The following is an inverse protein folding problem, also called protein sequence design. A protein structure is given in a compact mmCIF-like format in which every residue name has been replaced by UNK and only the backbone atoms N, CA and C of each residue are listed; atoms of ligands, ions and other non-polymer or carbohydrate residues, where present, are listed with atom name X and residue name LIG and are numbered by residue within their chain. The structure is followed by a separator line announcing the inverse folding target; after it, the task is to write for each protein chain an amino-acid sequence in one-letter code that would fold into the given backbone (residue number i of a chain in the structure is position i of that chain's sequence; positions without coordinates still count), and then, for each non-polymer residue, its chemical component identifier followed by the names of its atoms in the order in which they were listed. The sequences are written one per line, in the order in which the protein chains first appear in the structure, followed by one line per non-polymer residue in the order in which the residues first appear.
data_IF_954130915742
#
_entry.id   IF_954130915742
#
_cell.length_a   1.000
_cell.length_b   1.000
_cell.length_c   1.000
_cell.angle_alpha   90.00
_cell.angle_beta   90.00
_cell.angle_gamma   90.00
#
_symmetry.space_group_name_H-M   'P 1'
#
loop_
_entity.id
_entity.type
_entity.pdbx_description
1 polymer ?
#
# COMPACT_ATOMS: atom_id res chain seq x y z
N UNK A 1 19.20 -6.45 -42.06
CA UNK A 1 17.89 -6.34 -40.76
C UNK A 1 17.70 -7.03 -39.94
N UNK A 2 19.07 -6.29 -38.98
CA UNK A 2 19.07 -6.81 -37.48
C UNK A 2 18.74 -5.79 -36.72
N UNK A 3 18.73 -4.74 -36.77
CA UNK A 3 18.65 -3.63 -36.19
C UNK A 3 16.89 -3.66 -35.56
N UNK A 4 15.62 -3.80 -36.50
CA UNK A 4 14.67 -3.75 -35.95
C UNK A 4 14.66 -5.23 -35.73
N UNK A 5 15.43 -6.42 -35.11
CA UNK A 5 15.53 -7.39 -34.34
C UNK A 5 15.67 -7.18 -33.13
N UNK A 6 16.67 -6.03 -32.46
CA UNK A 6 17.10 -5.70 -31.26
C UNK A 6 15.87 -4.37 -30.96
N UNK A 7 15.41 -3.90 -31.65
CA UNK A 7 14.62 -3.07 -31.17
C UNK A 7 13.23 -3.16 -30.62
N UNK A 8 12.61 -4.00 -31.05
CA UNK A 8 11.39 -4.88 -30.46
C UNK A 8 11.23 -5.06 -28.98
N UNK A 9 12.58 -6.30 -28.50
CA UNK A 9 12.72 -6.73 -27.55
C UNK A 9 12.92 -5.36 -26.83
N UNK A 10 13.87 -4.36 -26.79
CA UNK A 10 13.98 -3.40 -26.20
C UNK A 10 13.02 -2.46 -25.97
N UNK A 11 11.98 -1.91 -26.98
CA UNK A 11 10.60 -2.14 -26.92
C UNK A 11 9.79 -2.08 -25.73
N UNK A 12 9.87 -3.53 -26.08
CA UNK A 12 8.73 -4.75 -25.22
C UNK A 12 9.17 -4.47 -23.52
N UNK A 13 10.36 -4.38 -23.61
CA UNK A 13 10.68 -4.62 -21.80
C UNK A 13 10.65 -2.82 -21.61
N UNK A 14 10.55 -2.03 -22.05
CA UNK A 14 10.40 -0.38 -22.01
C UNK A 14 8.90 -0.20 -21.76
N UNK A 15 7.81 -0.76 -22.60
CA UNK A 15 6.22 -0.75 -22.54
C UNK A 15 5.98 -1.60 -21.01
N UNK A 16 6.55 -2.71 -21.02
CA UNK A 16 6.07 -3.70 -19.63
C UNK A 16 6.67 -2.85 -18.49
N UNK A 17 8.21 -1.83 -18.37
CA UNK A 17 8.26 -0.95 -17.60
C UNK A 17 7.60 0.02 -16.48
N UNK A 18 6.82 0.52 -17.88
CA UNK A 18 5.54 1.66 -18.09
C UNK A 18 5.00 0.44 -17.09
N UNK A 19 4.25 -0.15 -17.59
CA UNK A 19 3.17 -0.64 -16.89
C UNK A 19 3.30 -0.92 -16.07
N UNK A 20 4.19 -1.58 -15.61
CA UNK A 20 4.90 -2.37 -14.07
C UNK A 20 4.47 -0.80 -12.89
N UNK A 21 5.39 0.56 -13.55
CA UNK A 21 5.17 1.34 -12.29
C UNK A 21 3.50 1.51 -12.40
N UNK A 22 2.96 1.66 -13.10
CA UNK A 22 1.99 2.18 -13.35
C UNK A 22 1.18 1.30 -12.22
N UNK A 23 0.96 -0.24 -12.20
CA UNK A 23 0.39 -0.99 -11.14
C UNK A 23 1.39 -0.23 -9.60
N UNK A 24 2.33 -0.28 -9.49
CA UNK A 24 3.15 -0.39 -8.04
C UNK A 24 2.46 1.23 -8.05
N UNK A 25 2.48 2.66 -8.94
CA UNK A 25 2.06 3.58 -8.37
C UNK A 25 0.38 3.54 -7.69
N UNK A 26 -0.14 2.66 -8.50
CA UNK A 26 -2.22 2.32 -8.17
C UNK A 26 -1.83 1.91 -6.50
N UNK A 27 -1.16 1.62 -6.60
CA UNK A 27 -1.09 0.19 -5.37
C UNK A 27 -0.87 1.29 -4.15
N UNK A 28 0.31 2.30 -4.24
CA UNK A 28 0.84 3.09 -3.60
C UNK A 28 -0.64 4.14 -3.28
N UNK A 29 -0.84 4.67 -4.01
CA UNK A 29 -2.24 5.52 -3.81
C UNK A 29 -3.56 4.66 -2.75
N UNK A 30 -3.55 3.63 -3.15
CA UNK A 30 -4.60 3.04 -2.78
C UNK A 30 -4.10 2.50 -0.77
N UNK A 31 -2.95 2.33 -0.71
CA UNK A 31 -2.09 2.51 0.54
C UNK A 31 -2.40 3.53 0.89
N UNK A 32 -1.93 5.05 0.65
CA UNK A 32 -2.58 6.17 1.36
C UNK A 32 -3.88 6.21 1.51
N UNK A 33 -4.63 5.92 0.54
CA UNK A 33 -5.67 6.18 1.15
C UNK A 33 -6.75 5.71 2.04
N UNK A 34 -6.19 4.40 2.28
CA UNK A 34 -6.25 3.38 3.38
C UNK A 34 -5.71 3.88 4.53
N UNK A 35 -4.40 4.13 4.94
CA UNK A 35 -3.65 4.57 5.94
C UNK A 35 -4.77 5.82 6.31
N UNK A 36 -5.19 7.13 5.46
CA UNK A 36 -5.86 8.04 5.88
C UNK A 36 -7.27 7.84 6.83
N UNK A 37 -8.54 6.86 6.17
CA UNK A 37 -9.06 6.05 6.36
C UNK A 37 -9.35 5.47 7.60
N UNK A 38 -8.12 4.57 7.76
CA UNK A 38 -7.80 3.95 8.80
C UNK A 38 -7.68 5.00 10.22
N UNK A 39 -6.66 6.12 10.00
CA UNK A 39 -6.39 6.55 10.92
C UNK A 39 -7.52 7.36 11.26
N UNK A 40 -8.11 8.12 10.84
CA UNK A 40 -9.89 8.34 11.01
C UNK A 40 -10.45 8.17 11.80
N UNK A 41 -11.03 6.53 11.15
CA UNK A 41 -11.67 5.39 11.92
C UNK A 41 -11.16 5.15 13.27
N UNK A 42 -10.05 4.88 13.93
CA UNK A 42 -8.98 4.40 14.87
C UNK A 42 -9.29 5.92 15.86
N UNK A 43 -9.10 7.00 15.51
CA UNK A 43 -9.08 8.34 15.66
C UNK A 43 -10.91 8.77 16.23
N UNK A 44 -11.88 7.96 16.07
CA UNK A 44 -13.15 7.99 16.60
C UNK A 44 -13.38 7.25 17.21
N UNK A 45 -12.40 5.78 17.87
CA UNK A 45 -12.25 5.10 18.99
C UNK A 45 -12.73 3.57 18.42
N UNK A 46 -12.82 3.45 17.17
CA UNK A 46 -13.21 2.07 16.49
C UNK A 46 -12.21 1.35 16.89
N UNK A 47 -12.42 -0.07 17.23
CA UNK A 47 -11.67 -1.19 17.40
C UNK A 47 -10.56 -1.72 16.34
N UNK A 48 -9.86 -2.06 16.55
CA UNK A 48 -8.38 -2.35 15.53
C UNK A 48 -9.10 -3.25 14.21
N UNK A 49 -9.55 -4.47 14.75
CA UNK A 49 -9.84 -5.35 13.26
C UNK A 49 -11.07 -4.51 12.92
N UNK A 50 -11.67 -4.14 12.90
CA UNK A 50 -13.01 -2.56 12.00
C UNK A 50 -12.03 -1.87 11.18
N UNK A 51 -11.40 -1.72 11.84
CA UNK A 51 -9.90 -0.49 11.27
C UNK A 51 -9.27 -1.45 10.21
N UNK A 52 -8.99 -2.55 10.63
CA UNK A 52 -8.27 -3.42 9.42
C UNK A 52 -8.83 -3.70 8.14
N UNK A 53 -9.69 -4.58 8.68
CA UNK A 53 -11.47 -4.73 7.49
C UNK A 53 -11.48 -3.82 6.83
N UNK A 54 -11.83 -2.36 6.99
CA UNK A 54 -11.92 -1.46 6.38
C UNK A 54 -10.74 -1.25 5.32
N UNK A 55 -9.41 -0.59 6.19
CA UNK A 55 -8.17 -0.82 4.97
C UNK A 55 -8.13 -1.92 4.20
N UNK A 56 -8.44 -3.25 4.22
CA UNK A 56 -8.52 -4.30 3.65
C UNK A 56 -9.30 -4.38 2.61
N UNK A 57 -10.83 -3.61 2.69
CA UNK A 57 -12.04 -3.00 1.68
C UNK A 57 -11.39 -2.43 0.92
N UNK A 58 -10.66 -1.00 1.27
CA UNK A 58 -10.10 -0.16 0.33
C UNK A 58 -8.74 -0.73 -0.50
N UNK A 59 -8.07 -1.34 -0.23
CA UNK A 59 -7.26 -2.53 -0.74
C UNK A 59 -7.58 -3.62 -1.17
N UNK A 60 -8.62 -3.59 -2.31
CA UNK A 60 -8.96 -5.08 -3.09
C UNK A 60 -8.08 -5.43 -3.52
N UNK A 61 -7.89 -4.92 -4.40
CA UNK A 61 -6.84 -5.39 -5.24
C UNK A 61 -5.09 -5.79 -4.91
N UNK A 62 -4.78 -5.17 -3.18
CA UNK A 62 -3.46 -6.17 -2.84
C UNK A 62 -4.02 -7.68 -2.05
N UNK A 63 -2.83 -8.08 -2.23
CA UNK A 63 -2.55 -9.21 -1.14
C UNK A 63 -2.63 -9.01 0.14
N UNK A 64 -3.76 -9.32 1.07
CA UNK A 64 -3.82 -9.16 2.19
C UNK A 64 -3.23 -10.47 3.20
N UNK A 65 -2.22 -10.97 2.69
CA UNK A 65 -1.59 -12.32 3.05
C UNK A 65 -0.48 -11.62 4.27
N UNK A 66 -0.40 -12.16 5.47
CA UNK A 66 0.48 -11.86 6.32
C UNK A 66 1.58 -11.38 6.14
N UNK A 67 2.53 -12.33 5.62
CA UNK A 67 3.51 -12.35 5.03
C UNK A 67 3.71 -10.92 4.30
N UNK A 68 3.05 -10.57 3.45
CA UNK A 68 2.89 -8.73 2.89
C UNK A 68 2.56 -7.88 3.20
N UNK A 69 1.29 -8.05 3.47
CA UNK A 69 0.21 -6.90 4.00
C UNK A 69 0.42 -6.80 5.89
N UNK A 70 0.76 -5.59 6.40
CA UNK A 70 1.04 -5.30 7.54
C UNK A 70 -0.26 -3.96 8.14
N UNK A 71 -1.09 -4.11 8.74
CA UNK A 71 -1.47 -2.82 9.51
C UNK A 71 -0.94 -2.42 10.88
N UNK A 72 -0.14 -1.72 11.21
CA UNK A 72 0.36 -1.03 12.71
C UNK A 72 -0.82 -0.25 12.56
N UNK A 73 -1.25 -0.57 13.60
CA UNK A 73 -2.24 1.04 14.72
C UNK A 73 -1.21 1.51 15.69
N UNK A 74 -1.10 2.62 16.12
CA UNK A 74 -0.12 2.63 17.24
C UNK A 74 -1.31 4.64 17.82
N UNK A 75 -1.68 3.60 19.03
CA UNK A 75 -2.93 4.69 19.34
C UNK A 75 -1.99 5.40 20.93
N UNK A 76 -1.97 6.84 20.65
CA UNK A 76 -1.23 7.71 21.64
C UNK A 76 -2.70 8.25 22.69
N UNK A 77 -2.72 9.01 24.00
CA UNK A 77 -3.55 9.35 24.32
C UNK A 77 -4.09 10.63 23.40
N UNK A 78 -3.29 11.27 22.78
CA UNK A 78 -4.21 12.65 21.87
C UNK A 78 -3.86 12.17 20.66
N UNK A 79 -3.29 11.55 19.88
CA UNK A 79 -3.17 10.86 18.32
C UNK A 79 -3.36 9.71 18.22
N UNK A 80 -3.34 9.23 17.21
CA UNK A 80 -3.82 7.77 16.39
C UNK A 80 -2.86 8.06 15.14
N UNK A 81 -2.00 6.82 15.24
CA UNK A 81 -1.22 6.87 13.86
C UNK A 81 -1.61 5.23 12.83
N UNK A 82 -1.79 5.05 12.19
CA UNK A 82 -2.31 4.22 11.10
C UNK A 82 -1.17 3.94 10.33
N UNK A 83 -0.62 3.02 10.15
CA UNK A 83 0.93 2.64 9.50
C UNK A 83 0.33 1.13 8.42
N UNK A 84 0.50 1.51 7.31
CA UNK A 84 -0.03 0.72 6.21
C UNK A 84 1.51 0.16 5.66
N UNK A 85 1.70 -1.18 5.76
CA UNK A 85 2.70 -2.04 5.04
C UNK A 85 2.41 -3.12 3.99
N UNK A 86 3.29 -2.62 2.51
CA UNK A 86 3.06 -4.00 1.81
C UNK A 86 4.32 -4.17 0.77
N UNK A 87 4.86 -5.37 0.78
CA UNK A 87 5.28 -5.74 0.09
C UNK A 87 5.03 -6.48 -1.50
N UNK A 88 5.79 -5.82 -2.33
CA UNK A 88 5.03 -5.68 -3.95
C UNK A 88 6.22 -7.03 -4.65
N UNK A 89 5.40 -7.53 -5.48
CA UNK A 89 5.92 -8.75 -6.04
C UNK A 89 5.65 -8.45 -7.24
N UNK A 90 6.97 -7.68 -8.10
CA UNK A 90 6.86 -7.64 -9.76
C UNK A 90 6.85 -9.01 -10.70
N UNK A 91 5.28 -9.16 -11.02
CA UNK A 91 5.21 -10.42 -12.08
C UNK A 91 6.08 -10.56 -13.12
N UNK A 92 6.40 -9.63 -13.39
CA UNK A 92 7.63 -10.16 -15.13
C UNK A 92 9.05 -9.99 -14.69
N UNK A 93 10.05 -11.27 -14.86
CA UNK A 93 10.64 -11.54 -14.46
C UNK A 93 11.99 -10.61 -14.67
N UNK A 94 12.18 -10.17 -15.97
CA UNK A 94 13.25 -9.31 -16.26
C UNK A 94 13.52 -8.34 -15.56
N UNK A 95 11.85 -7.62 -14.71
CA UNK A 95 11.41 -6.24 -13.94
C UNK A 95 11.90 -7.12 -12.55
N UNK A 96 11.49 -7.85 -12.35
CA UNK A 96 11.55 -8.50 -11.35
C UNK A 96 13.08 -8.40 -10.12
N UNK A 97 14.06 -8.69 -11.21
CA UNK A 97 15.57 -8.60 -10.66
C UNK A 97 16.08 -7.37 -10.20
N UNK A 98 15.29 -6.20 -11.06
CA UNK A 98 15.34 -4.97 -10.71
C UNK A 98 14.44 -4.03 -9.65
N UNK A 99 13.16 -4.69 -9.31
CA UNK A 99 12.55 -3.98 -8.44
C UNK A 99 11.41 -5.45 -7.53
N UNK A 100 12.31 -6.67 -7.29
CA UNK A 100 11.48 -7.49 -6.28
C UNK A 100 11.58 -7.24 -4.83
N UNK A 101 10.70 -7.48 -3.92
CA UNK A 101 10.66 -7.10 -2.45
C UNK A 101 10.70 -5.86 -2.12
N UNK A 102 10.42 -4.95 -2.78
CA UNK A 102 10.26 -3.37 -2.46
C UNK A 102 8.69 -3.41 -1.62
N UNK A 103 9.17 -2.58 -0.34
CA UNK A 103 8.07 -2.53 0.37
C UNK A 103 7.59 -0.73 0.50
N UNK A 104 6.62 -0.91 0.11
CA UNK A 104 5.40 0.07 0.00
C UNK A 104 4.82 0.83 1.70
N UNK A 105 4.93 2.00 1.97
CA UNK A 105 4.28 1.94 3.05
C UNK A 105 3.56 3.46 2.96
N UNK A 106 2.75 3.85 3.72
CA UNK A 106 1.68 4.58 4.01
C UNK A 106 1.20 4.73 5.44
N UNK A 107 1.37 5.87 5.85
CA UNK A 107 1.50 6.39 7.32
C UNK A 107 0.44 7.81 7.24
N UNK A 108 -0.11 7.59 8.21
CA UNK A 108 -1.24 8.89 8.49
C UNK A 108 -1.29 8.91 9.74
N UNK A 109 -1.68 9.93 10.20
CA UNK A 109 -1.84 10.80 11.17
C UNK A 109 -2.74 11.15 12.16
N UNK A 110 -3.84 11.41 12.90
CA UNK A 110 -5.41 11.55 12.93
C UNK A 110 -4.72 12.19 14.76
N UNK A 111 -5.79 13.31 15.24
CA UNK A 111 -5.82 13.77 16.42
C UNK A 111 -7.49 12.83 17.16
N UNK A 112 -7.02 12.68 18.13
CA UNK A 112 -8.94 12.35 18.92
C UNK A 112 -9.42 13.62 18.58
N UNK A 113 -10.75 12.72 18.59
CA UNK A 113 -11.45 14.31 18.80
C UNK A 113 -12.34 14.06 20.09
N UNK A 114 -11.91 15.06 21.03
CA UNK A 114 -11.85 15.36 22.64
C UNK A 114 -13.32 14.45 23.40
N UNK A 115 -13.73 13.53 22.90
CA UNK A 115 -15.16 13.36 23.79
C UNK A 115 -15.00 11.65 24.08
N UNK A 116 -13.79 10.99 23.79
CA UNK A 116 -13.89 9.34 23.82
C UNK A 116 -13.20 8.55 24.66
N UNK A 117 -12.31 9.84 25.89
CA UNK A 117 -11.48 9.38 26.79
C UNK A 117 -12.51 9.18 27.93
N UNK A 118 -13.55 8.34 27.75
CA UNK A 118 -14.26 7.92 29.54
C UNK A 118 -14.99 6.75 28.98
N UNK A 119 -14.34 5.23 29.16
CA UNK A 119 -15.22 4.30 29.57
C UNK A 119 -14.02 2.95 29.51
#
# INVERSE_FOLDING_TARGET
MVEMAIALPVFMVLVMGVFTMGTVYNHQLALNTAARDGARLAAVGQPDDVVRNQVQAITPNLNHDPSRFGVLLTRTSNSVVCEVEYTEKVGVPILSLLFNNKKLKARAEHRYETDFIDR
#
